data_IF_398015988535
#
_entry.id   IF_398015988535
#
_cell.length_a   1.000
_cell.length_b   1.000
_cell.length_c   1.000
_cell.angle_alpha   90.00
_cell.angle_beta   90.00
_cell.angle_gamma   90.00
#
_symmetry.space_group_name_H-M   'P 1'
#
loop_
_entity.id
_entity.type
_entity.pdbx_description
1 polymer ?
#
# COMPACT_ATOMS: atom_id res chain seq x y z
N UNK A 1 17.09 53.76 -44.25
CA UNK A 1 16.63 52.85 -42.94
C UNK A 1 15.47 52.75 -42.33
N UNK A 2 14.22 52.51 -43.38
CA UNK A 2 13.30 52.16 -43.48
C UNK A 2 12.63 50.56 -43.59
N UNK A 3 13.47 49.47 -44.17
CA UNK A 3 13.21 48.13 -44.09
C UNK A 3 13.38 47.14 -42.85
N UNK A 4 14.11 47.84 -41.61
CA UNK A 4 14.19 46.98 -41.05
C UNK A 4 12.83 46.96 -39.51
N UNK A 5 12.10 48.05 -39.88
CA UNK A 5 10.58 48.27 -39.30
C UNK A 5 9.46 47.28 -39.45
N UNK A 6 9.38 46.82 -40.37
CA UNK A 6 8.09 46.25 -40.98
C UNK A 6 8.24 44.41 -40.87
N UNK A 7 9.47 44.01 -40.66
CA UNK A 7 9.65 42.30 -40.33
C UNK A 7 8.83 42.39 -38.88
N UNK A 8 9.04 43.38 -38.19
CA UNK A 8 8.81 42.88 -36.47
C UNK A 8 7.08 42.90 -36.02
N UNK A 9 6.27 44.07 -37.41
CA UNK A 9 5.05 44.01 -37.17
C UNK A 9 4.72 42.63 -37.76
N UNK A 10 4.98 42.16 -38.84
CA UNK A 10 4.55 40.98 -39.39
C UNK A 10 4.36 39.98 -38.58
N UNK A 11 5.47 39.33 -37.63
CA UNK A 11 5.88 38.07 -36.85
C UNK A 11 4.75 38.36 -35.64
N UNK A 12 4.52 39.53 -35.18
CA UNK A 12 3.67 40.08 -34.05
C UNK A 12 1.77 39.52 -34.45
N UNK A 13 1.99 39.55 -35.62
CA UNK A 13 0.33 39.95 -35.86
C UNK A 13 0.30 38.21 -36.62
N UNK A 14 1.12 36.93 -37.43
CA UNK A 14 1.44 35.71 -37.11
C UNK A 14 0.99 35.06 -35.86
N UNK A 15 2.04 35.49 -34.31
CA UNK A 15 2.00 35.04 -33.09
C UNK A 15 0.39 35.06 -32.59
N UNK A 16 -0.26 36.77 -32.91
CA UNK A 16 -1.21 36.70 -32.58
C UNK A 16 -2.78 35.84 -33.12
N UNK A 17 -1.94 35.59 -34.18
CA UNK A 17 -3.34 34.60 -35.28
C UNK A 17 -3.31 32.68 -34.55
N UNK A 18 -1.63 32.67 -34.52
CA UNK A 18 -1.81 31.45 -33.74
C UNK A 18 -2.24 31.08 -32.49
N UNK A 19 -2.08 31.94 -31.63
CA UNK A 19 -2.53 32.45 -30.24
C UNK A 19 -3.96 32.23 -30.37
N UNK A 20 -4.87 32.64 -30.80
CA UNK A 20 -6.37 32.76 -30.97
C UNK A 20 -6.56 31.38 -31.58
N UNK A 21 -6.17 30.81 -32.92
CA UNK A 21 -6.33 29.25 -33.50
C UNK A 21 -5.86 28.46 -32.05
N UNK A 22 -5.15 28.36 -31.18
CA UNK A 22 -4.58 27.92 -29.86
C UNK A 22 -6.31 27.83 -28.89
N UNK A 23 -6.69 29.41 -28.88
CA UNK A 23 -7.45 29.66 -28.02
C UNK A 23 -8.86 28.76 -28.63
N UNK A 24 -9.50 28.88 -29.51
CA UNK A 24 -10.38 28.42 -30.34
C UNK A 24 -10.50 26.99 -30.37
N UNK A 25 -9.32 26.16 -30.72
CA UNK A 25 -9.26 24.97 -30.32
C UNK A 25 -9.58 24.52 -29.19
N UNK A 26 -9.06 24.64 -28.42
CA UNK A 26 -9.00 24.42 -26.29
C UNK A 26 -10.36 24.72 -26.16
N UNK A 27 -11.64 26.00 -26.67
CA UNK A 27 -12.64 26.20 -26.25
C UNK A 27 -13.25 24.95 -27.29
N UNK A 28 -13.35 24.88 -28.42
CA UNK A 28 -13.48 23.71 -29.04
C UNK A 28 -13.68 22.34 -28.63
N UNK A 29 -12.64 21.84 -28.06
CA UNK A 29 -12.72 20.58 -27.40
C UNK A 29 -12.89 20.25 -25.95
N UNK A 30 -13.17 21.84 -25.45
CA UNK A 30 -14.06 21.51 -24.18
C UNK A 30 -15.29 21.28 -23.97
N UNK A 31 -15.76 21.97 -25.48
CA UNK A 31 -17.10 21.83 -25.46
C UNK A 31 -17.41 20.58 -25.95
N UNK A 32 -16.57 19.82 -27.04
CA UNK A 32 -17.11 18.29 -27.65
C UNK A 32 -17.04 17.70 -26.28
N UNK A 33 -15.84 17.70 -25.25
CA UNK A 33 -16.19 16.48 -24.28
C UNK A 33 -17.40 16.67 -23.39
N UNK A 34 -17.97 18.10 -23.33
CA UNK A 34 -19.50 18.13 -22.61
C UNK A 34 -20.38 17.83 -23.22
N UNK A 35 -20.55 17.64 -24.61
CA UNK A 35 -21.87 17.49 -25.28
C UNK A 35 -21.81 15.90 -25.53
N UNK A 36 -20.63 15.37 -25.58
CA UNK A 36 -20.81 13.53 -25.46
C UNK A 36 -20.18 12.79 -24.34
N UNK A 37 -20.76 13.06 -23.39
CA UNK A 37 -20.92 12.77 -21.93
C UNK A 37 -22.18 12.59 -21.92
N UNK A 38 -22.98 11.78 -22.41
CA UNK A 38 -24.19 10.71 -22.48
C UNK A 38 -24.57 10.41 -20.99
N UNK A 39 -25.14 11.19 -19.90
CA UNK A 39 -25.63 10.68 -18.64
C UNK A 39 -26.23 8.96 -18.75
N UNK A 40 -25.46 7.73 -18.68
CA UNK A 40 -26.04 6.91 -18.65
C UNK A 40 -27.66 6.62 -17.87
N UNK A 41 -28.53 6.65 -17.64
CA UNK A 41 -29.77 6.41 -17.60
C UNK A 41 -29.47 5.23 -16.18
N UNK A 42 -29.77 5.63 -14.84
CA UNK A 42 -29.88 4.20 -13.44
C UNK A 42 -30.33 3.03 -14.47
N UNK A 43 -29.83 2.12 -14.10
CA UNK A 43 -30.59 0.54 -14.55
C UNK A 43 -31.19 0.34 -13.22
N UNK A 44 -32.18 0.80 -13.24
CA UNK A 44 -33.35 0.42 -12.74
C UNK A 44 -33.84 -1.16 -12.50
N UNK A 45 -32.80 -1.99 -11.64
CA UNK A 45 -33.16 -3.39 -11.72
C UNK A 45 -34.34 -3.79 -11.01
N UNK A 46 -35.46 -3.70 -11.32
CA UNK A 46 -36.59 -4.10 -10.81
C UNK A 46 -36.15 -5.67 -9.71
N UNK A 47 -36.36 -5.59 -8.67
CA UNK A 47 -36.03 -6.45 -7.02
C UNK A 47 -37.12 -7.97 -7.73
N UNK A 48 -36.81 -8.64 -8.36
CA UNK A 48 -37.06 -10.00 -8.62
C UNK A 48 -36.04 -11.09 -7.40
N UNK A 49 -36.96 -11.32 -6.65
CA UNK A 49 -35.97 -11.96 -5.78
C UNK A 49 -35.98 -13.72 -6.19
N UNK A 50 -34.84 -13.83 -6.95
CA UNK A 50 -34.21 -15.08 -6.87
C UNK A 50 -33.61 -15.28 -5.29
N UNK A 51 -33.79 -16.16 -4.74
CA UNK A 51 -33.00 -16.67 -3.94
C UNK A 51 -31.56 -16.49 -4.49
N UNK A 52 -30.66 -15.76 -4.01
CA UNK A 52 -29.16 -15.82 -4.05
C UNK A 52 -28.51 -17.09 -3.27
N UNK A 53 -28.08 -17.98 -4.43
CA UNK A 53 -27.20 -18.89 -4.29
C UNK A 53 -25.66 -18.32 -3.95
N UNK A 54 -25.66 -17.45 -2.58
CA UNK A 54 -24.26 -17.23 -2.13
C UNK A 54 -23.15 -18.54 -2.87
N UNK A 55 -22.18 -17.73 -4.09
CA UNK A 55 -21.15 -18.56 -3.93
C UNK A 55 -20.75 -18.89 -2.78
N UNK A 56 -20.39 -20.44 -2.68
CA UNK A 56 -19.05 -20.21 -0.95
C UNK A 56 -17.87 -19.46 -1.15
N UNK A 57 -17.84 -18.61 -0.32
CA UNK A 57 -16.27 -17.58 -0.27
C UNK A 57 -15.19 -18.78 -0.62
N UNK A 58 -15.01 -17.83 -2.20
CA UNK A 58 -13.45 -18.92 -2.48
C UNK A 58 -12.58 -18.73 -1.55
N UNK A 59 -12.32 -19.94 -1.20
CA UNK A 59 -10.96 -19.68 -0.17
C UNK A 59 -9.82 -19.58 -0.98
N UNK A 60 -9.42 -18.29 -0.98
CA UNK A 60 -7.91 -18.07 -1.65
C UNK A 60 -6.82 -18.95 -0.99
N UNK A 61 -6.10 -20.21 -1.87
CA UNK A 61 -5.04 -20.63 -1.81
C UNK A 61 -4.16 -19.88 -0.70
N UNK A 62 -3.69 -20.08 0.45
CA UNK A 62 -2.43 -19.05 0.85
C UNK A 62 -1.35 -19.81 0.20
N UNK A 63 -0.28 -18.89 -0.10
CA UNK A 63 1.23 -18.76 -0.55
C UNK A 63 1.93 -18.01 0.55
N UNK A 64 2.64 -19.09 1.46
CA UNK A 64 3.11 -18.79 2.75
C UNK A 64 2.69 -17.93 3.31
N UNK A 65 3.48 -17.18 4.38
CA UNK A 65 3.08 -17.29 6.07
C UNK A 65 3.62 -15.97 6.09
N UNK A 66 3.40 -14.64 7.12
CA UNK A 66 3.13 -13.77 7.41
C UNK A 66 2.86 -13.70 8.91
N UNK A 67 3.71 -13.70 9.83
CA UNK A 67 3.73 -13.47 10.94
C UNK A 67 4.34 -12.46 12.29
N UNK A 68 3.26 -11.65 13.00
CA UNK A 68 3.74 -11.39 13.88
C UNK A 68 4.30 -12.04 15.58
N UNK A 69 5.49 -12.11 15.78
CA UNK A 69 5.63 -12.91 17.00
C UNK A 69 6.74 -11.55 17.60
N UNK A 70 6.80 -12.10 18.62
CA UNK A 70 7.56 -11.25 19.89
C UNK A 70 8.88 -12.46 20.00
N UNK A 71 10.40 -11.50 20.15
CA UNK A 71 11.47 -12.33 20.77
C UNK A 71 11.29 -13.26 21.42
N UNK A 72 10.64 -13.64 22.87
CA UNK A 72 10.35 -14.26 23.27
C UNK A 72 8.86 -15.39 23.79
N UNK A 73 8.99 -16.38 22.77
CA UNK A 73 7.18 -16.52 22.68
C UNK A 73 6.72 -16.45 24.30
N UNK A 74 7.12 -17.11 25.41
CA UNK A 74 6.39 -16.72 26.70
C UNK A 74 6.17 -15.54 26.96
N UNK A 75 6.55 -14.18 26.63
CA UNK A 75 6.50 -12.97 27.15
C UNK A 75 5.69 -12.57 26.28
N UNK A 76 4.77 -12.70 26.89
CA UNK A 76 3.29 -11.40 25.89
C UNK A 76 2.96 -10.30 27.28
N UNK A 77 3.36 -9.94 28.09
CA UNK A 77 3.27 -8.92 28.98
C UNK A 77 4.58 -7.83 29.09
N UNK A 78 4.05 -6.57 29.30
CA UNK A 78 5.01 -5.58 28.82
C UNK A 78 4.76 -4.35 29.83
N UNK A 79 6.32 -4.09 30.48
CA UNK A 79 5.66 -2.83 31.39
C UNK A 79 4.90 -1.17 30.54
N UNK A 80 3.83 -0.72 30.78
CA UNK A 80 3.92 0.37 30.05
C UNK A 80 4.47 1.47 30.12
N UNK A 81 4.87 2.46 29.05
CA UNK A 81 5.90 3.59 28.94
C UNK A 81 7.39 2.95 28.08
N UNK A 82 7.18 1.62 28.60
CA UNK A 82 8.36 0.92 27.71
C UNK A 82 8.25 0.57 26.26
N UNK A 83 9.08 0.57 25.61
CA UNK A 83 9.39 -0.03 24.23
C UNK A 83 9.10 -1.75 23.72
N UNK A 84 7.93 -1.85 23.45
CA UNK A 84 8.33 -3.13 23.02
C UNK A 84 8.56 -3.24 21.34
N UNK A 85 9.17 -4.65 21.56
CA UNK A 85 9.48 -5.05 19.64
C UNK A 85 9.21 -6.15 19.55
N UNK A 86 8.12 -5.69 18.20
CA UNK A 86 7.68 -6.98 17.44
C UNK A 86 8.32 -7.10 16.67
N UNK A 87 8.29 -8.64 16.17
CA UNK A 87 9.10 -9.03 14.62
C UNK A 87 8.30 -9.30 13.88
N UNK A 88 8.47 -9.26 12.48
CA UNK A 88 7.38 -9.55 11.43
C UNK A 88 8.55 -11.14 10.75
N UNK A 89 8.02 -12.42 10.91
CA UNK A 89 8.46 -13.68 10.42
C UNK A 89 7.76 -13.92 9.22
N UNK A 90 8.46 -14.32 8.05
CA UNK A 90 7.61 -14.83 6.90
C UNK A 90 8.16 -16.14 6.58
N UNK A 91 7.56 -16.71 5.61
CA UNK A 91 7.74 -17.86 5.28
C UNK A 91 7.04 -17.95 3.66
N UNK A 92 8.14 -18.16 2.69
CA UNK A 92 7.82 -17.86 1.61
C UNK A 92 7.42 -19.24 0.64
N UNK A 93 7.36 -20.07 1.47
CA UNK A 93 7.04 -21.54 0.55
C UNK A 93 8.01 -22.05 -0.49
N UNK A 94 9.13 -21.79 -0.24
CA UNK A 94 10.43 -22.14 -1.64
C UNK A 94 10.26 -20.72 -2.85
N UNK A 95 9.17 -19.75 -2.30
CA UNK A 95 9.13 -19.21 -3.47
C UNK A 95 10.80 -18.09 -3.38
N UNK A 96 11.30 -17.34 -4.03
CA UNK A 96 12.14 -16.10 -4.35
C UNK A 96 11.22 -14.94 -4.30
N UNK A 97 11.55 -14.09 -3.30
CA UNK A 97 10.56 -12.82 -3.12
C UNK A 97 11.48 -11.46 -3.12
N UNK A 98 11.23 -10.87 -4.15
CA UNK A 98 11.67 -9.21 -4.86
C UNK A 98 11.26 -8.03 -3.97
N UNK A 99 10.15 -8.33 -2.98
CA UNK A 99 9.20 -7.30 -2.57
C UNK A 99 8.29 -8.20 -1.62
N UNK A 100 7.68 -6.99 -0.54
CA UNK A 100 6.61 -7.37 0.14
C UNK A 100 5.94 -6.19 0.38
N UNK A 101 4.46 -6.55 0.66
CA UNK A 101 3.35 -4.97 1.19
C UNK A 101 3.12 -5.88 2.69
N UNK A 102 2.76 -5.15 3.30
CA UNK A 102 2.27 -5.36 5.28
C UNK A 102 1.78 -4.27 5.41
N UNK A 103 0.10 -4.74 5.94
CA UNK A 103 -0.82 -3.87 6.34
C UNK A 103 -0.95 -4.62 8.15
N UNK A 104 -0.73 -3.77 8.87
CA UNK A 104 -0.72 -4.05 10.74
C UNK A 104 -2.03 -3.23 10.87
N UNK A 105 -3.31 -3.38 11.54
CA UNK A 105 -4.10 -3.20 12.55
C UNK A 105 -3.49 -3.23 13.46
N UNK A 106 -4.13 -2.15 14.42
CA UNK A 106 -3.08 -1.44 15.70
C UNK A 106 -4.47 -0.47 16.67
N UNK A 107 -4.56 -0.77 17.82
CA UNK A 107 -5.05 0.78 18.44
C UNK A 107 -3.77 1.87 18.84
N UNK A 108 -3.94 3.18 17.74
CA UNK A 108 -2.70 3.94 17.61
C UNK A 108 -3.26 5.39 18.88
N UNK A 109 -4.54 4.77 19.61
CA UNK A 109 -4.65 5.57 21.36
C UNK A 109 -4.26 4.58 22.54
N UNK A 110 -3.70 3.45 21.99
CA UNK A 110 -2.71 2.37 23.06
C UNK A 110 -1.26 2.58 23.08
N UNK A 111 -1.26 2.51 21.34
CA UNK A 111 0.65 2.24 21.41
C UNK A 111 0.91 3.92 20.36
N UNK A 112 2.05 4.37 20.72
CA UNK A 112 2.70 4.76 19.74
C UNK A 112 3.50 4.04 18.88
N UNK A 113 3.59 4.53 17.68
CA UNK A 113 4.88 3.52 16.65
C UNK A 113 6.34 4.27 17.01
N UNK A 114 7.17 3.96 17.10
CA UNK A 114 8.57 4.89 17.60
C UNK A 114 8.87 4.57 15.61
N UNK A 115 9.37 3.01 15.41
CA UNK A 115 10.23 3.15 14.31
C UNK A 115 9.92 1.48 13.69
N UNK A 116 10.12 1.34 12.11
CA UNK A 116 10.30 -0.14 11.85
C UNK A 116 11.85 -0.57 11.32
N UNK A 117 12.02 -1.59 11.03
CA UNK A 117 13.82 -1.75 10.54
C UNK A 117 13.78 -2.68 9.82
N UNK A 118 14.42 -2.96 8.80
CA UNK A 118 14.76 -4.43 8.17
C UNK A 118 15.36 -5.20 8.62
N UNK A 119 15.12 -5.93 8.61
CA UNK A 119 16.20 -6.93 9.33
C UNK A 119 17.23 -7.81 8.29
N UNK A 120 16.62 -7.59 7.24
CA UNK A 120 17.35 -8.55 6.16
C UNK A 120 18.22 -7.46 5.27
N UNK A 121 19.52 -7.35 5.11
CA UNK A 121 20.84 -6.43 4.28
C UNK A 121 20.29 -5.81 3.18
N UNK A 122 19.92 -7.11 2.46
CA UNK A 122 19.37 -7.13 1.21
C UNK A 122 18.12 -5.86 0.85
N UNK A 123 17.38 -5.68 1.67
CA UNK A 123 15.79 -5.09 1.82
C UNK A 123 15.51 -3.79 2.59
N UNK A 124 15.19 -2.62 1.45
CA UNK A 124 14.95 -1.44 2.46
C UNK A 124 13.31 -1.59 2.82
N UNK A 125 13.52 -1.10 3.58
CA UNK A 125 11.62 -0.91 4.28
C UNK A 125 11.44 0.60 4.40
N UNK A 126 10.28 0.75 3.74
CA UNK A 126 9.46 2.01 4.01
C UNK A 126 8.18 2.04 4.64
N UNK A 127 7.93 2.96 5.64
CA UNK A 127 6.48 3.10 6.62
C UNK A 127 5.81 3.90 6.33
N UNK A 128 4.38 3.77 6.49
CA UNK A 128 3.04 4.90 6.21
C UNK A 128 2.18 4.64 7.30
N UNK A 129 2.29 5.66 7.98
CA UNK A 129 1.41 5.61 9.41
C UNK A 129 0.22 6.34 8.92
N UNK A 130 -1.00 5.51 8.77
CA UNK A 130 -2.19 5.84 8.20
C UNK A 130 -3.49 6.14 10.09
N UNK A 131 -4.53 6.29 9.72
CA UNK A 131 -5.55 7.07 10.96
C UNK A 131 -5.38 5.39 11.98
N UNK A 132 -5.52 4.48 11.52
CA UNK A 132 -6.45 3.09 12.49
C UNK A 132 -4.76 1.94 11.47
N UNK A 133 -3.83 2.27 11.35
CA UNK A 133 -3.37 1.02 11.12
C UNK A 133 -1.38 1.51 10.38
N UNK A 134 -0.66 0.67 10.07
CA UNK A 134 0.48 0.84 9.00
C UNK A 134 0.61 0.36 7.97
N UNK A 135 1.31 0.89 7.22
CA UNK A 135 1.61 -0.22 5.99
C UNK A 135 2.87 0.16 5.46
N UNK A 136 3.53 -1.38 5.56
CA UNK A 136 4.84 -1.37 4.93
C UNK A 136 5.40 -1.76 3.60
N UNK A 137 5.91 -1.17 2.53
CA UNK A 137 6.57 -1.97 1.65
C UNK A 137 8.29 -2.04 1.93
N UNK A 138 8.38 -3.10 1.71
CA UNK A 138 9.88 -4.00 1.71
C UNK A 138 10.12 -4.49 0.05
N UNK A 139 11.32 -3.61 -0.54
CA UNK A 139 12.08 -3.94 -1.78
C UNK A 139 13.16 -4.39 -1.46
N UNK A 140 13.83 -5.63 -2.41
CA UNK A 140 15.22 -5.85 -2.40
C UNK A 140 15.66 -4.67 -3.40
N UNK A 141 16.94 -4.37 -2.27
CA UNK A 141 17.77 -3.87 -3.24
C UNK A 141 18.90 -4.03 -4.70
N UNK A 142 18.70 -3.31 -5.62
CA UNK A 142 19.21 -3.23 -6.95
C UNK A 142 20.31 -4.16 -6.92
N UNK A 143 21.50 -4.02 -6.20
CA UNK A 143 22.65 -4.81 -5.79
C UNK A 143 22.65 -5.72 -5.56
N UNK A 144 21.41 -6.34 -4.82
CA UNK A 144 21.09 -7.95 -4.30
C UNK A 144 21.09 -8.91 -5.58
N UNK A 145 21.71 -9.67 -5.98
CA UNK A 145 21.54 -10.87 -6.72
C UNK A 145 21.33 -12.33 -6.30
N UNK A 146 21.59 -12.05 -5.02
CA UNK A 146 21.04 -13.39 -4.12
C UNK A 146 19.81 -14.00 -4.31
N UNK A 147 19.54 -14.59 -3.86
CA UNK A 147 17.82 -15.26 -3.74
C UNK A 147 17.54 -15.33 -2.45
N UNK A 148 16.39 -14.55 -2.27
CA UNK A 148 15.32 -14.21 -1.13
C UNK A 148 13.95 -14.68 -0.88
N UNK A 149 14.59 -16.33 -0.46
CA UNK A 149 13.86 -17.40 -0.37
C UNK A 149 13.66 -17.13 1.11
N UNK A 150 12.51 -16.99 2.36
CA UNK A 150 12.08 -16.87 3.37
C UNK A 150 11.78 -17.97 3.91
N UNK A 151 12.23 -18.84 5.23
CA UNK A 151 11.89 -19.37 5.97
C UNK A 151 11.87 -19.54 7.31
N UNK A 152 10.87 -19.43 7.82
CA UNK A 152 10.07 -18.75 9.19
C UNK A 152 11.29 -17.56 9.37
N UNK A 153 11.80 -16.60 8.49
CA UNK A 153 12.74 -15.55 8.89
C UNK A 153 12.03 -14.37 9.24
N UNK A 154 12.80 -14.00 10.05
CA UNK A 154 12.43 -12.50 10.80
C UNK A 154 12.82 -11.21 9.81
N UNK A 155 12.00 -10.68 9.00
CA UNK A 155 12.64 -9.71 8.01
C UNK A 155 12.53 -8.63 8.39
N UNK A 156 11.78 -8.12 9.40
CA UNK A 156 11.36 -6.47 9.90
C UNK A 156 11.14 -6.42 11.20
N UNK A 157 11.76 -5.15 12.23
CA UNK A 157 11.96 -5.50 13.31
C UNK A 157 10.71 -4.17 13.59
N UNK A 158 9.77 -4.05 14.63
CA UNK A 158 8.63 -3.41 14.60
C UNK A 158 9.02 -2.88 15.96
N UNK A 159 9.52 -1.18 16.22
CA UNK A 159 9.07 -0.74 17.86
C UNK A 159 7.78 0.02 17.97
N UNK A 160 7.45 -0.22 19.37
CA UNK A 160 6.33 0.69 19.88
C UNK A 160 6.34 0.82 21.10
N UNK A 161 5.76 1.67 21.74
CA UNK A 161 5.41 2.84 23.19
C UNK A 161 4.33 2.46 23.47
N UNK A 162 3.92 1.63 24.33
CA UNK A 162 2.58 1.23 25.06
C UNK A 162 1.94 2.86 25.87
N UNK A 163 1.05 3.36 25.34
CA UNK A 163 0.09 4.84 26.34
C UNK A 163 -0.37 3.65 27.43
N UNK A 164 -1.63 3.02 26.95
CA UNK A 164 -2.47 2.49 27.93
C UNK A 164 -1.74 0.99 28.52
N UNK A 165 -2.54 0.89 29.40
CA UNK A 165 -2.47 -0.40 30.18
C UNK A 165 -3.92 -1.05 29.66
N UNK A 166 -3.93 -2.54 29.54
CA UNK A 166 -5.03 -3.66 29.46
C UNK A 166 -3.86 -4.57 28.09
N UNK A 167 -4.95 -5.06 27.52
CA UNK A 167 -4.69 -6.54 26.26
C UNK A 167 -5.04 -5.79 25.14
N UNK A 168 -4.33 -5.46 24.13
CA UNK A 168 -4.44 -5.49 22.85
C UNK A 168 -3.40 -6.48 21.87
N UNK A 169 -4.52 -5.68 20.91
CA UNK A 169 -3.75 -7.01 19.55
C UNK A 169 -3.28 -6.09 18.45
N UNK A 170 -2.29 -6.60 18.04
CA UNK A 170 -1.53 -6.52 16.56
C UNK A 170 -2.04 -7.21 15.51
N UNK A 171 -2.89 -7.05 14.35
CA UNK A 171 -3.59 -7.95 13.36
C UNK A 171 -3.27 -7.09 12.08
N UNK A 172 -2.55 -8.54 11.49
CA UNK A 172 -2.37 -8.47 9.77
C UNK A 172 -3.61 -9.07 9.07
N UNK A 173 -3.46 -8.10 8.09
CA UNK A 173 -4.72 -7.98 7.45
C UNK A 173 -4.63 -7.57 5.36
N UNK A 174 -5.35 -8.52 5.37
CA UNK A 174 -4.89 -8.82 3.59
C UNK A 174 -5.18 -7.86 2.97
N UNK A 175 -5.79 -6.89 3.50
CA UNK A 175 -6.07 -5.31 2.85
C UNK A 175 -7.03 -4.47 4.20
N UNK A 176 -6.59 -3.16 3.60
CA UNK A 176 -7.06 -1.97 4.34
C UNK A 176 -7.14 -1.05 3.48
N UNK A 177 -8.40 -0.46 2.77
CA UNK A 177 -8.80 0.25 1.76
C UNK A 177 -8.18 -0.07 0.70
N UNK A 178 -7.20 0.31 0.42
CA UNK A 178 -6.08 -0.26 -0.80
C UNK A 178 -5.00 -0.68 -0.87
N UNK A 179 -4.28 -0.52 0.37
CA UNK A 179 -3.35 -1.12 1.07
C UNK A 179 -3.03 -2.79 1.17
N UNK A 180 -2.51 -3.54 0.96
CA UNK A 180 -2.52 -5.07 0.81
C UNK A 180 -1.41 -5.89 1.24
N UNK A 181 -1.51 -7.22 1.76
CA UNK A 181 -0.62 -7.56 2.32
C UNK A 181 -0.41 -8.78 1.67
N UNK A 182 0.90 -8.91 0.99
CA UNK A 182 1.30 -10.10 -0.13
C UNK A 182 3.21 -9.96 -0.27
N UNK A 183 3.35 -11.19 -0.49
CA UNK A 183 4.72 -11.23 -1.62
C UNK A 183 4.50 -10.87 -2.87
N UNK A 184 5.75 -10.55 -3.34
CA UNK A 184 6.12 -10.07 -4.83
C UNK A 184 7.40 -10.72 -5.08
N UNK A 185 7.12 -12.02 -6.39
CA UNK A 185 8.44 -12.57 -6.51
C UNK A 185 9.28 -11.95 -7.73
N UNK A 186 9.92 -12.17 -8.29
CA UNK A 186 11.18 -11.84 -8.46
C UNK A 186 10.30 -12.34 -10.47
N UNK A 187 9.69 -12.91 -10.75
CA UNK A 187 8.80 -12.90 -11.59
C UNK A 187 7.19 -12.07 -11.76
N UNK A 188 7.37 -11.13 -10.81
CA UNK A 188 6.24 -9.92 -10.20
C UNK A 188 5.07 -10.55 -9.84
N UNK A 189 5.08 -12.25 -9.76
CA UNK A 189 3.71 -12.77 -9.13
C UNK A 189 3.28 -12.40 -7.70
N UNK A 190 2.08 -11.81 -7.64
CA UNK A 190 1.67 -11.62 -5.95
C UNK A 190 1.18 -12.92 -5.20
N UNK A 191 1.98 -13.21 -3.80
CA UNK A 191 1.30 -14.11 -3.07
C UNK A 191 0.32 -13.69 -2.38
N UNK A 192 -0.04 -14.39 -1.75
CA UNK A 192 -1.24 -14.13 -0.68
C UNK A 192 -0.75 -15.25 0.68
N UNK A 193 0.00 -14.34 1.39
CA UNK A 193 0.34 -15.41 2.82
C UNK A 193 -1.03 -15.84 3.66
N UNK A 194 -0.66 -16.32 4.42
CA UNK A 194 -1.22 -16.44 5.93
C UNK A 194 -0.84 -15.73 6.87
N UNK A 195 -2.36 -14.81 7.66
CA UNK A 195 -1.84 -13.83 8.49
C UNK A 195 -1.97 -14.76 10.09
N UNK A 196 -1.41 -13.97 10.81
CA UNK A 196 -1.43 -13.88 12.42
C UNK A 196 -2.09 -12.74 13.61
N UNK A 197 -2.52 -12.83 14.39
CA UNK A 197 -2.86 -12.07 15.21
C UNK A 197 -2.05 -11.96 16.44
N UNK A 198 -1.49 -11.32 17.28
CA UNK A 198 -0.38 -11.15 18.09
C UNK A 198 -1.42 -10.36 19.30
N UNK A 199 -1.33 -11.29 20.33
CA UNK A 199 -1.96 -10.22 21.30
C UNK A 199 -0.62 -9.64 22.49
N UNK A 200 -0.68 -8.53 23.07
CA UNK A 200 -0.23 -8.41 24.12
C UNK A 200 -0.94 -8.15 25.53
N UNK A 201 -0.19 -7.70 26.14
CA UNK A 201 -0.96 -7.55 27.85
C UNK A 201 -0.07 -6.42 28.51
N UNK A 202 -0.59 -4.98 28.76
CA UNK A 202 0.52 -3.89 28.75
C UNK A 202 -0.21 -3.36 30.90
N UNK A 203 1.02 -3.50 31.33
CA UNK A 203 0.38 -3.33 32.97
C UNK A 203 1.58 -2.10 33.28
#
# INVERSE_FOLDING_TARGET
MKNKMENNQSNKKIFIYLLIMFFAFFIGTSIFLILNNKPQPPSEKETATAPTVIPPAEVKSTEGALSLILDQEDKTSFPKDKEITINLEADSMEKNISGYDVVISYDPLAFEFVKATSLLTDFNIYSYKKESYLAFVGTKTLQSQAPSVFDKTKIMSLIFRPLKAGQFDFVLKPVINKDNTNFITDETETLNPALNELKVEIY
#
